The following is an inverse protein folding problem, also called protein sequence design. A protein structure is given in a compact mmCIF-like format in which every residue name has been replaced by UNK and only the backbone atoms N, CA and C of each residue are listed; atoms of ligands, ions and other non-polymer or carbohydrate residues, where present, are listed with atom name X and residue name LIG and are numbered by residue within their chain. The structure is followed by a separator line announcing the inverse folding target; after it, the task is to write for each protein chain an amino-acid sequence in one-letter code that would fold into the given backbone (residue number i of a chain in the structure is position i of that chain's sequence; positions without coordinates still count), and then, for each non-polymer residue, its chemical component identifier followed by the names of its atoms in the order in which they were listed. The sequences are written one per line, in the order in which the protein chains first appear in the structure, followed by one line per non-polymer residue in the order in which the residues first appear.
data_IF_759750556322
#
_entry.id   IF_759750556322
#
_cell.length_a   1.000
_cell.length_b   1.000
_cell.length_c   1.000
_cell.angle_alpha   90.00
_cell.angle_beta   90.00
_cell.angle_gamma   90.00
#
_symmetry.space_group_name_H-M   'P 1'
#
loop_
_entity.id
_entity.type
_entity.pdbx_description
1 polymer ?
#
# COMPACT_ATOMS: atom_id res chain seq x y z
N UNK A 1 9.31 -32.15 -17.73
CA UNK A 1 9.12 -33.48 -16.98
C UNK A 1 8.68 -32.43 -15.88
N UNK A 2 6.63 -32.81 -15.52
CA UNK A 2 6.23 -31.91 -14.56
C UNK A 2 6.40 -33.15 -13.43
N UNK A 3 6.62 -32.14 -12.51
CA UNK A 3 6.79 -33.04 -11.09
C UNK A 3 5.85 -32.83 -10.28
N UNK A 4 5.20 -33.60 -9.71
CA UNK A 4 4.05 -33.31 -8.62
C UNK A 4 4.50 -33.11 -7.79
N UNK A 5 3.74 -32.39 -6.64
CA UNK A 5 4.48 -31.96 -5.21
C UNK A 5 3.53 -33.32 -4.67
N UNK A 6 4.09 -34.01 -3.56
CA UNK A 6 3.88 -34.92 -2.91
C UNK A 6 3.24 -34.61 -1.60
N UNK A 7 2.55 -33.45 -1.30
CA UNK A 7 1.90 -32.91 0.27
C UNK A 7 0.55 -32.57 -0.72
N UNK A 8 0.62 -31.81 -1.72
CA UNK A 8 -0.84 -31.19 -2.27
C UNK A 8 -1.15 -32.13 -3.74
N UNK A 9 -0.66 -32.24 -4.58
CA UNK A 9 -0.52 -32.88 -6.14
C UNK A 9 -0.47 -32.26 -6.88
N UNK A 10 0.11 -30.99 -6.63
CA UNK A 10 -0.25 -29.67 -7.68
C UNK A 10 1.35 -29.85 -8.69
N UNK A 11 1.80 -29.51 -9.71
CA UNK A 11 2.81 -29.32 -10.52
C UNK A 11 3.81 -28.20 -9.49
N UNK A 12 4.83 -28.69 -9.30
CA UNK A 12 6.16 -28.27 -9.02
C UNK A 12 6.44 -27.34 -10.28
N UNK A 13 7.14 -26.16 -9.52
CA UNK A 13 7.49 -24.87 -10.44
C UNK A 13 9.37 -25.01 -9.83
N UNK A 14 9.67 -25.00 -11.31
CA UNK A 14 11.14 -25.08 -11.25
C UNK A 14 11.95 -23.41 -11.21
N UNK A 15 12.48 -23.41 -10.48
CA UNK A 15 13.44 -21.65 -10.41
C UNK A 15 14.57 -21.30 -10.97
N UNK A 16 15.22 -20.40 -11.26
CA UNK A 16 16.30 -20.20 -11.66
C UNK A 16 17.58 -20.67 -11.61
N UNK A 17 17.90 -21.60 -10.43
CA UNK A 17 18.76 -21.90 -9.77
C UNK A 17 18.55 -23.47 -9.90
N UNK A 18 17.64 -23.83 -10.71
CA UNK A 18 17.14 -25.33 -10.99
C UNK A 18 16.37 -26.46 -9.85
N UNK A 19 15.57 -25.69 -8.33
CA UNK A 19 15.50 -26.07 -7.21
C UNK A 19 13.85 -26.37 -7.57
N UNK A 20 12.82 -27.18 -7.65
CA UNK A 20 11.55 -27.45 -7.76
C UNK A 20 10.84 -27.52 -6.74
N UNK A 21 10.13 -26.28 -6.41
CA UNK A 21 9.29 -25.69 -5.29
C UNK A 21 7.89 -26.17 -5.70
N UNK A 22 6.84 -26.12 -4.52
CA UNK A 22 5.60 -26.36 -4.44
C UNK A 22 5.31 -25.00 -4.44
N UNK A 23 4.08 -23.82 -5.02
CA UNK A 23 3.81 -22.66 -4.57
C UNK A 23 3.27 -22.58 -3.68
N UNK A 24 2.11 -23.59 -3.41
CA UNK A 24 1.01 -23.60 -2.71
C UNK A 24 1.93 -24.25 -0.99
N UNK A 25 2.39 -25.05 -1.24
CA UNK A 25 3.20 -25.78 0.55
C UNK A 25 4.44 -24.39 0.67
N UNK A 26 4.71 -23.24 0.07
CA UNK A 26 5.99 -22.38 0.24
C UNK A 26 4.94 -21.50 1.19
N UNK A 27 3.56 -20.91 0.82
CA UNK A 27 3.65 -20.50 1.23
C UNK A 27 2.87 -20.07 3.23
N UNK A 28 3.07 -21.54 4.06
CA UNK A 28 2.71 -22.04 4.80
C UNK A 28 4.31 -21.37 5.72
N UNK A 29 5.63 -21.41 5.26
CA UNK A 29 6.59 -21.10 6.06
C UNK A 29 7.19 -19.57 5.50
N UNK A 30 6.75 -18.62 4.71
CA UNK A 30 6.75 -17.45 5.23
C UNK A 30 7.84 -17.25 6.56
N UNK A 31 9.34 -17.96 6.40
CA UNK A 31 9.80 -17.35 7.63
C UNK A 31 9.88 -16.08 8.04
N UNK A 32 9.59 -15.78 9.23
CA UNK A 32 9.86 -14.08 9.56
C UNK A 32 11.18 -13.33 9.51
N UNK A 33 12.12 -14.28 9.58
CA UNK A 33 13.48 -13.93 9.39
C UNK A 33 13.63 -13.69 8.00
N UNK A 34 12.99 -13.79 6.82
CA UNK A 34 12.87 -13.39 5.55
C UNK A 34 13.09 -12.04 5.43
N UNK A 35 12.39 -11.31 6.45
CA UNK A 35 11.85 -9.87 6.26
C UNK A 35 12.92 -9.01 7.24
N UNK A 36 13.64 -9.65 7.79
CA UNK A 36 14.55 -8.86 8.99
C UNK A 36 13.90 -8.08 10.50
N UNK A 37 12.61 -8.84 10.15
CA UNK A 37 12.07 -7.91 11.33
C UNK A 37 12.17 -7.75 12.85
N UNK A 38 13.22 -6.88 13.25
CA UNK A 38 12.84 -6.22 14.67
C UNK A 38 11.98 -6.67 15.64
N UNK A 39 12.04 -7.00 16.67
CA UNK A 39 10.97 -6.56 17.58
C UNK A 39 10.84 -5.89 18.63
N UNK A 40 10.35 -4.74 18.70
CA UNK A 40 10.38 -3.89 19.99
C UNK A 40 10.56 -4.46 21.34
N UNK A 41 10.59 -3.68 22.41
CA UNK A 41 11.20 -4.00 24.11
C UNK A 41 9.44 -4.00 24.66
N UNK A 42 8.90 -4.23 23.49
CA UNK A 42 7.29 -4.81 23.93
C UNK A 42 6.94 -5.97 23.53
N UNK A 43 7.42 -6.63 22.31
CA UNK A 43 7.40 -7.78 22.08
C UNK A 43 6.64 -7.40 20.46
N UNK A 44 6.32 -6.26 20.33
CA UNK A 44 5.51 -5.80 19.11
C UNK A 44 6.36 -6.13 18.22
N UNK A 45 6.09 -6.57 16.48
CA UNK A 45 7.48 -6.36 15.56
C UNK A 45 7.20 -4.80 14.99
N UNK A 46 8.67 -4.00 15.39
CA UNK A 46 9.13 -3.19 14.61
C UNK A 46 8.65 -3.12 13.44
N UNK A 47 7.67 -2.54 12.71
CA UNK A 47 6.92 -2.03 11.41
C UNK A 47 8.03 -0.16 10.81
N UNK A 48 9.28 -1.00 10.39
CA UNK A 48 9.82 0.17 9.69
C UNK A 48 9.19 0.59 8.23
N UNK A 49 8.16 -0.21 8.32
CA UNK A 49 7.29 0.16 6.72
C UNK A 49 5.82 0.79 7.61
N UNK A 50 6.18 2.46 7.77
CA UNK A 50 4.79 3.47 7.95
C UNK A 50 4.49 3.77 6.33
N UNK A 51 3.69 3.03 6.06
CA UNK A 51 3.79 3.02 4.28
C UNK A 51 2.85 4.29 4.28
N UNK A 52 2.65 5.04 5.33
CA UNK A 52 2.14 6.39 5.32
C UNK A 52 2.90 7.66 5.36
N UNK A 53 3.44 8.20 4.93
CA UNK A 53 4.26 9.91 5.10
C UNK A 53 3.04 10.19 6.41
N UNK A 54 4.45 10.80 7.34
CA UNK A 54 3.54 11.34 8.67
C UNK A 54 2.93 12.58 8.43
N UNK A 55 1.72 12.54 9.01
CA UNK A 55 0.66 13.51 8.47
C UNK A 55 0.42 14.37 10.07
N UNK A 56 -0.06 15.77 9.91
CA UNK A 56 -0.10 16.96 10.57
C UNK A 56 -1.79 17.08 10.54
N UNK A 57 -2.33 17.08 11.92
CA UNK A 57 -3.95 17.81 11.49
C UNK A 57 -3.61 19.43 11.43
N UNK A 58 -4.26 20.21 10.42
CA UNK A 58 -4.38 21.39 10.22
C UNK A 58 -6.18 21.60 9.54
N UNK A 59 -6.12 22.65 10.59
CA UNK A 59 -7.47 23.90 10.44
C UNK A 59 -7.67 24.30 9.22
N UNK A 60 -8.74 24.40 7.96
CA UNK A 60 -8.43 25.64 7.13
C UNK A 60 -9.92 26.28 6.93
N UNK A 61 -10.03 27.20 6.39
CA UNK A 61 -11.38 27.81 6.09
C UNK A 61 -11.59 28.02 4.58
N UNK A 62 -12.47 27.46 4.37
CA UNK A 62 -13.16 27.52 2.77
C UNK A 62 -14.48 28.08 2.62
N UNK A 63 -14.89 28.90 1.95
CA UNK A 63 -15.96 29.31 1.14
C UNK A 63 -16.81 28.23 1.10
N UNK A 64 -18.20 28.66 1.61
CA UNK A 64 -19.29 26.92 1.45
C UNK A 64 -19.54 26.74 0.16
N UNK A 65 -19.48 27.97 -0.93
CA UNK A 65 -19.15 27.64 -2.68
C UNK A 65 -18.54 26.78 -3.04
N UNK A 66 -17.01 26.71 -2.53
CA UNK A 66 -15.92 25.78 -2.79
C UNK A 66 -16.23 24.48 -2.62
N UNK A 67 -16.63 24.13 -1.26
CA UNK A 67 -16.85 22.58 -0.63
C UNK A 67 -17.93 22.29 -1.44
N UNK A 68 -19.22 22.89 -1.55
CA UNK A 68 -20.41 22.35 -2.57
C UNK A 68 -19.71 22.21 -4.32
N UNK A 69 -18.80 22.93 -5.12
CA UNK A 69 -17.88 22.47 -6.02
C UNK A 69 -17.09 21.58 -5.60
N UNK A 70 -16.63 21.32 -4.44
CA UNK A 70 -15.66 19.90 -4.35
C UNK A 70 -16.43 18.61 -4.24
N UNK A 71 -17.52 18.80 -3.56
CA UNK A 71 -18.68 17.85 -3.00
C UNK A 71 -18.97 17.24 -4.68
N UNK A 72 -19.57 17.89 -5.48
CA UNK A 72 -19.86 18.08 -6.99
C UNK A 72 -18.78 17.04 -7.72
N UNK A 73 -18.01 17.51 -7.68
CA UNK A 73 -16.47 16.93 -8.32
C UNK A 73 -16.05 15.83 -7.77
N UNK A 74 -16.22 15.49 -6.64
CA UNK A 74 -15.64 14.33 -5.99
C UNK A 74 -16.38 13.20 -6.14
N UNK A 75 -18.10 13.79 -6.37
CA UNK A 75 -19.29 12.64 -6.58
C UNK A 75 -18.59 12.06 -8.55
N UNK A 76 -18.88 13.56 -9.08
CA UNK A 76 -18.54 12.74 -10.71
C UNK A 76 -17.13 12.07 -10.84
N UNK A 77 -15.96 12.29 -10.37
CA UNK A 77 -14.99 11.46 -10.22
C UNK A 77 -14.81 10.00 -9.09
N UNK A 78 -16.12 9.34 -8.81
CA UNK A 78 -16.05 8.52 -7.94
C UNK A 78 -15.65 8.43 -6.71
N UNK A 79 -15.14 9.53 -6.27
CA UNK A 79 -14.23 9.74 -4.31
C UNK A 79 -15.82 9.71 -3.68
N UNK A 80 -15.44 9.34 -3.09
CA UNK A 80 -16.60 8.91 -1.63
C UNK A 80 -16.39 10.20 -0.81
N UNK A 81 -14.87 10.78 -0.51
CA UNK A 81 -15.02 11.85 0.58
C UNK A 81 -14.67 13.02 0.03
N UNK A 82 -15.59 13.97 -0.10
CA UNK A 82 -15.11 15.16 -0.83
C UNK A 82 -13.64 15.84 -0.39
N UNK A 83 -13.45 15.33 1.30
CA UNK A 83 -11.91 15.61 1.81
C UNK A 83 -10.98 15.33 1.41
N UNK A 84 -10.98 13.72 0.71
CA UNK A 84 -10.13 13.51 0.37
C UNK A 84 -9.76 13.84 -1.40
N UNK A 85 -10.32 14.29 -2.03
CA UNK A 85 -10.57 14.98 -3.35
C UNK A 85 -9.86 16.14 -2.91
N UNK A 86 -10.12 16.99 -2.19
CA UNK A 86 -9.31 18.58 -1.86
C UNK A 86 -7.70 18.14 -1.15
N UNK A 87 -7.64 17.67 -0.57
CA UNK A 87 -6.07 16.71 0.00
C UNK A 87 -5.28 16.81 -1.65
N UNK A 88 -5.85 15.54 -2.70
CA UNK A 88 -5.31 15.66 -3.68
C UNK A 88 -5.01 16.49 -4.53
N UNK A 89 -6.34 17.58 -4.21
CA UNK A 89 -5.68 18.94 -4.98
C UNK A 89 -4.63 19.83 -4.71
N UNK A 90 -5.04 19.83 -3.03
CA UNK A 90 -3.73 20.22 -2.67
C UNK A 90 -2.50 19.88 -2.91
N UNK A 91 -2.52 18.37 -2.72
CA UNK A 91 -1.05 18.00 -3.05
C UNK A 91 -0.17 18.43 -4.52
N UNK A 92 -1.71 18.05 -5.66
CA UNK A 92 -1.33 18.41 -7.16
C UNK A 92 -0.54 19.72 -7.21
N UNK A 93 -1.23 20.69 -6.81
CA UNK A 93 -0.86 22.10 -6.99
C UNK A 93 0.52 22.01 -5.93
N UNK A 94 0.59 21.99 -4.54
CA UNK A 94 1.92 21.83 -4.35
C UNK A 94 2.97 21.87 -5.08
N UNK A 95 2.72 20.25 -5.80
CA UNK A 95 4.12 19.69 -6.82
C UNK A 95 4.41 20.42 -8.27
N UNK A 96 2.85 21.18 -8.34
CA UNK A 96 3.16 21.76 -9.45
C UNK A 96 4.00 23.03 -9.42
N UNK A 97 3.91 23.82 -8.35
CA UNK A 97 4.30 24.71 -7.65
C UNK A 97 5.53 24.12 -7.08
N UNK A 98 6.18 23.48 -6.70
CA UNK A 98 7.65 23.08 -6.59
C UNK A 98 8.25 22.52 -7.54
N UNK A 99 7.52 22.04 -8.68
CA UNK A 99 8.29 21.54 -9.97
C UNK A 99 8.79 22.88 -11.08
N UNK A 100 8.79 23.88 -10.51
CA UNK A 100 8.96 25.11 -11.43
C UNK A 100 7.14 25.50 -12.36
N UNK A 101 6.90 26.49 -12.10
CA UNK A 101 6.24 27.31 -13.08
C UNK A 101 7.87 27.98 -14.04
#
# INVERSE_FOLDING_TARGET
MTRKCRKCGEEKYQDDQGQWFCPDCIQEEIDPAFLDEELDDRGELRRPYVLEPTTRQVSIRLPIADLELAKRLARRKGIPKYQSYIKTLLRRALVKEASGA
#
